data_IF_429848916258
#
_entry.id   IF_429848916258
#
_cell.length_a   1.000
_cell.length_b   1.000
_cell.length_c   1.000
_cell.angle_alpha   90.00
_cell.angle_beta   90.00
_cell.angle_gamma   90.00
#
_symmetry.space_group_name_H-M   'P 1'
#
loop_
_entity.id
_entity.type
_entity.pdbx_description
1 polymer ?
#
# COMPACT_ATOMS: atom_id res chain seq x y z
N UNK A 1 1.61 -19.21 1.32
CA UNK A 1 2.11 -19.70 2.72
C UNK A 1 3.32 -18.63 2.87
N UNK A 2 3.20 -17.60 2.46
CA UNK A 2 4.45 -16.07 2.99
C UNK A 2 3.65 -15.11 3.74
N UNK A 3 2.67 -14.88 4.26
CA UNK A 3 1.76 -13.56 5.00
C UNK A 3 2.79 -13.80 6.73
N UNK A 4 2.86 -14.90 7.21
CA UNK A 4 2.97 -15.34 8.46
C UNK A 4 4.40 -14.43 8.65
N UNK A 5 5.53 -14.58 8.35
CA UNK A 5 6.87 -13.93 8.48
C UNK A 5 7.15 -12.14 8.84
N UNK A 6 6.35 -11.49 7.86
CA UNK A 6 6.69 -10.32 7.72
C UNK A 6 5.74 -8.96 9.17
N UNK A 7 4.78 -9.99 9.74
CA UNK A 7 4.14 -9.31 10.72
C UNK A 7 4.85 -9.11 12.20
N UNK A 8 5.34 -10.16 12.82
CA UNK A 8 6.62 -10.30 14.01
C UNK A 8 7.66 -9.27 13.16
N UNK A 9 7.59 -8.76 12.15
CA UNK A 9 9.12 -7.92 12.14
C UNK A 9 8.73 -6.50 11.75
N UNK A 10 7.80 -6.33 12.06
CA UNK A 10 7.21 -4.77 11.53
C UNK A 10 7.37 -4.23 12.87
N UNK A 11 6.77 -5.06 13.86
CA UNK A 11 6.73 -4.34 15.33
C UNK A 11 8.00 -4.13 15.90
N UNK A 12 8.88 -4.76 15.45
CA UNK A 12 10.70 -4.44 15.94
C UNK A 12 10.94 -3.42 15.62
N UNK A 13 10.88 -2.56 14.60
CA UNK A 13 11.15 -1.29 13.87
C UNK A 13 10.53 -0.11 14.65
N UNK A 14 9.38 -0.31 15.68
CA UNK A 14 8.33 0.57 16.17
C UNK A 14 9.43 0.82 17.27
N UNK A 15 9.08 -0.62 18.06
CA UNK A 15 9.92 -0.84 19.31
C UNK A 15 11.19 -0.26 19.56
N UNK A 16 12.07 0.05 18.47
CA UNK A 16 13.26 -0.21 18.44
C UNK A 16 13.51 1.56 18.55
N UNK A 17 12.45 1.97 17.83
CA UNK A 17 12.32 3.50 17.85
C UNK A 17 11.57 3.99 19.47
N UNK A 18 10.47 3.52 19.47
CA UNK A 18 10.02 3.81 21.00
C UNK A 18 11.29 4.03 21.49
N UNK A 19 11.85 3.04 21.92
CA UNK A 19 13.24 3.03 22.99
C UNK A 19 14.29 4.04 23.22
N UNK A 20 14.26 4.54 21.87
CA UNK A 20 15.17 5.73 21.19
C UNK A 20 14.49 7.16 21.35
N UNK A 21 13.42 7.26 21.82
CA UNK A 21 12.43 8.61 22.55
C UNK A 21 12.02 8.96 21.33
N UNK A 22 11.50 8.39 20.01
CA UNK A 22 10.93 8.68 18.78
C UNK A 22 9.34 8.57 19.35
N UNK A 23 8.73 9.40 19.55
CA UNK A 23 7.37 9.98 19.86
C UNK A 23 6.31 9.40 18.41
N UNK A 24 5.27 9.15 18.81
CA UNK A 24 3.87 9.14 17.89
C UNK A 24 3.05 9.77 17.35
N UNK A 25 3.25 10.09 16.20
CA UNK A 25 2.46 11.37 16.05
C UNK A 25 0.67 11.00 15.40
N UNK A 26 -0.18 12.33 15.03
CA UNK A 26 -1.16 11.93 14.01
C UNK A 26 -1.49 12.30 12.89
N UNK A 27 -2.25 11.99 12.09
CA UNK A 27 -2.67 12.42 11.08
C UNK A 27 -4.15 12.19 10.61
N UNK A 28 -5.13 12.92 10.43
CA UNK A 28 -6.26 12.92 9.84
C UNK A 28 -6.49 12.20 8.86
N UNK A 29 -7.44 11.39 8.38
CA UNK A 29 -7.66 11.24 7.06
C UNK A 29 -7.24 12.24 5.39
N UNK A 30 -7.02 11.70 4.33
CA UNK A 30 -6.61 12.88 3.49
C UNK A 30 -5.30 13.97 3.75
N UNK A 31 -5.21 13.86 4.63
CA UNK A 31 -3.79 14.33 5.04
C UNK A 31 -2.43 13.41 4.29
N UNK A 32 -1.55 14.24 4.15
CA UNK A 32 -0.08 14.06 4.01
C UNK A 32 1.11 13.92 4.57
N UNK A 33 1.88 12.73 4.31
CA UNK A 33 3.21 12.38 5.06
C UNK A 33 4.41 13.06 4.23
N UNK A 34 3.98 12.37 3.17
CA UNK A 34 4.65 13.83 1.90
C UNK A 34 4.22 13.55 0.92
N UNK A 35 4.96 14.47 -0.15
CA UNK A 35 4.75 14.89 -1.26
C UNK A 35 6.04 14.49 -2.83
N UNK A 36 4.96 14.11 -3.18
CA UNK A 36 6.09 13.64 -4.45
C UNK A 36 6.88 14.96 -5.40
N UNK A 37 7.98 14.46 -5.21
CA UNK A 37 9.22 15.47 -5.71
C UNK A 37 9.62 16.88 -4.54
N UNK A 38 9.26 16.91 -3.82
CA UNK A 38 9.73 17.51 -2.57
C UNK A 38 11.03 16.85 -1.64
N UNK A 39 11.50 18.01 -1.08
CA UNK A 39 12.48 17.36 -0.22
C UNK A 39 11.88 16.13 1.06
N UNK A 40 12.99 15.34 1.27
CA UNK A 40 12.46 14.22 2.27
C UNK A 40 13.37 14.25 3.36
N UNK A 41 13.36 14.65 4.26
CA UNK A 41 14.66 14.89 5.43
C UNK A 41 14.14 13.89 6.30
N UNK A 42 12.71 13.29 6.54
CA UNK A 42 12.22 11.78 6.94
C UNK A 42 12.19 10.48 6.26
N UNK A 43 12.83 9.94 7.29
CA UNK A 43 11.89 8.16 7.54
C UNK A 43 10.65 8.21 8.05
N UNK A 44 9.32 7.94 7.42
CA UNK A 44 8.23 7.60 8.16
C UNK A 44 8.10 6.87 8.23
N UNK A 45 7.53 5.62 9.73
CA UNK A 45 6.99 4.79 9.72
C UNK A 45 5.67 4.75 10.24
N UNK A 46 4.73 4.26 9.66
CA UNK A 46 3.50 3.89 9.66
C UNK A 46 3.46 2.53 11.09
N UNK A 47 2.93 3.53 12.49
CA UNK A 47 2.42 2.66 13.15
C UNK A 47 1.82 1.67 13.11
N UNK A 48 0.29 2.74 13.17
CA UNK A 48 -1.11 2.00 12.89
C UNK A 48 -1.95 3.01 11.19
N UNK A 49 -2.99 2.18 10.96
CA UNK A 49 -3.64 3.07 9.99
C UNK A 49 -3.11 2.48 8.62
N UNK A 50 -3.70 3.10 7.46
CA UNK A 50 -3.54 2.85 6.00
C UNK A 50 -2.93 4.17 5.07
N UNK A 51 -2.22 3.80 4.76
CA UNK A 51 -1.54 5.08 3.80
C UNK A 51 -1.71 4.38 2.16
N UNK A 52 -1.59 5.76 1.11
CA UNK A 52 -1.68 5.18 0.16
C UNK A 52 -0.51 6.32 -0.95
N UNK A 53 0.19 5.54 -1.37
CA UNK A 53 1.77 6.00 -1.95
C UNK A 53 0.87 6.53 -3.35
N UNK A 54 1.50 7.54 -4.06
CA UNK A 54 0.80 7.72 -5.56
C UNK A 54 1.98 8.91 -5.95
N UNK A 55 1.99 8.78 -7.10
CA UNK A 55 2.69 10.16 -8.16
C UNK A 55 1.80 10.64 -8.86
N UNK A 56 2.00 11.75 -9.26
CA UNK A 56 2.01 12.45 -9.96
C UNK A 56 2.52 13.38 -11.57
N UNK A 57 2.02 12.83 -12.25
CA UNK A 57 2.85 12.94 -13.06
C UNK A 57 2.58 14.41 -13.38
N UNK A 58 3.33 15.01 -15.00
CA UNK A 58 3.11 16.47 -15.44
C UNK A 58 2.53 17.01 -16.06
N UNK A 59 1.37 16.01 -16.38
CA UNK A 59 0.37 16.27 -17.45
C UNK A 59 -1.05 16.27 -16.55
N UNK A 60 -0.56 16.22 -14.60
CA UNK A 60 -1.30 15.95 -13.89
C UNK A 60 -2.21 14.69 -13.73
N UNK A 61 -1.76 13.81 -14.80
CA UNK A 61 -2.62 12.07 -14.02
C UNK A 61 -1.71 11.40 -13.39
N UNK A 62 -2.70 11.16 -12.28
CA UNK A 62 -1.80 10.36 -10.81
C UNK A 62 -2.26 8.93 -11.04
N UNK A 63 -1.10 8.43 -10.36
CA UNK A 63 -0.60 6.94 -10.54
C UNK A 63 -0.55 6.63 -9.34
N UNK A 64 -1.26 5.45 -8.63
CA UNK A 64 -0.98 4.91 -7.58
C UNK A 64 0.32 3.78 -7.29
N UNK A 65 0.53 3.82 -6.58
CA UNK A 65 1.50 2.81 -6.31
C UNK A 65 0.95 1.74 -5.74
N UNK A 66 1.16 1.97 -4.11
CA UNK A 66 0.91 0.91 -2.92
C UNK A 66 -0.20 1.57 -2.07
N UNK A 67 -1.58 0.43 -1.46
CA UNK A 67 -1.97 0.90 -0.39
C UNK A 67 -0.57 0.16 0.82
N UNK A 68 -0.61 1.12 1.93
CA UNK A 68 0.08 0.48 3.13
C UNK A 68 0.01 0.36 4.71
N UNK A 69 -0.33 -0.82 4.91
CA UNK A 69 -0.78 -0.96 6.45
C UNK A 69 0.71 -0.96 7.25
N UNK A 70 0.07 -0.38 8.61
CA UNK A 70 1.07 -0.13 9.46
C UNK A 70 1.25 -1.75 10.32
N UNK A 71 1.62 -2.21 11.27
CA UNK A 71 3.37 -1.21 11.03
C UNK A 71 4.06 -1.42 9.53
N UNK A 72 4.86 -0.34 9.32
CA UNK A 72 5.55 -0.50 8.18
C UNK A 72 6.46 0.93 7.75
N UNK A 73 7.40 0.80 7.65
CA UNK A 73 8.20 2.29 6.89
C UNK A 73 7.58 2.19 5.25
N UNK A 74 7.15 3.65 5.31
CA UNK A 74 6.11 4.11 3.91
C UNK A 74 6.92 4.99 3.56
N UNK A 75 8.46 5.27 3.74
CA UNK A 75 9.20 6.51 2.49
C UNK A 75 10.57 5.52 2.58
N UNK A 76 11.53 4.63 2.81
CA UNK A 76 12.06 3.78 3.24
C UNK A 76 13.09 4.05 1.43
N UNK A 77 13.30 4.87 0.53
CA UNK A 77 13.74 4.83 -0.28
C UNK A 77 14.85 5.82 -0.87
N UNK A 78 15.49 6.32 0.36
CA UNK A 78 16.52 7.02 0.21
C UNK A 78 17.67 6.83 1.19
N UNK A 79 18.65 6.67 0.41
CA UNK A 79 19.97 6.44 1.45
C UNK A 79 20.38 8.11 2.33
N UNK A 80 21.63 7.64 3.28
CA UNK A 80 21.94 8.56 4.22
C UNK A 80 22.83 9.97 3.41
N UNK A 81 23.79 9.16 1.61
CA UNK A 81 24.49 9.98 1.24
C UNK A 81 23.53 10.92 0.46
N UNK A 82 22.24 11.20 -0.18
CA UNK A 82 21.98 12.13 -0.92
C UNK A 82 21.41 12.99 0.22
N UNK A 83 22.01 13.91 -0.38
CA UNK A 83 21.89 15.36 0.20
C UNK A 83 20.37 16.52 -0.26
N UNK A 84 19.73 15.81 -1.41
CA UNK A 84 19.12 16.62 -2.24
C UNK A 84 18.04 15.44 -2.24
N UNK A 85 17.26 14.56 -1.36
CA UNK A 85 16.41 13.73 -1.67
C UNK A 85 15.04 13.64 -1.70
N UNK A 86 14.87 13.95 -3.08
CA UNK A 86 12.90 14.31 -3.40
C UNK A 86 12.18 13.28 -2.77
N UNK A 87 10.96 12.98 -2.37
CA UNK A 87 10.28 11.98 -2.30
C UNK A 87 9.76 11.32 -3.54
N UNK A 88 9.55 10.03 -3.82
CA UNK A 88 9.44 9.67 -5.00
C UNK A 88 7.97 9.09 -4.96
N UNK A 89 7.60 9.22 -4.08
CA UNK A 89 5.82 9.49 -4.06
C UNK A 89 5.35 10.36 -2.77
N UNK A 90 3.51 10.71 -3.18
CA UNK A 90 2.77 11.57 -2.29
C UNK A 90 2.68 10.30 -1.48
N UNK A 91 2.60 10.43 -0.37
CA UNK A 91 1.98 9.34 0.93
C UNK A 91 0.94 10.29 1.74
N UNK A 92 -0.27 9.92 1.06
CA UNK A 92 -1.68 10.48 1.69
C UNK A 92 -2.55 9.50 2.96
N UNK A 93 -2.66 9.76 4.40
CA UNK A 93 -3.99 8.88 4.95
C UNK A 93 -4.87 8.18 4.14
N UNK A 94 -5.69 6.86 4.31
CA UNK A 94 -7.04 6.61 3.62
C UNK A 94 -7.58 6.15 4.81
N UNK A 95 -6.87 5.83 5.82
CA UNK A 95 -7.59 5.46 7.06
C UNK A 95 -8.25 6.46 7.90
N UNK A 96 -9.37 6.59 8.46
CA UNK A 96 -9.80 7.36 9.65
C UNK A 96 -8.57 8.69 9.81
N UNK A 97 -7.73 8.00 11.10
CA UNK A 97 -6.47 7.96 11.24
C UNK A 97 -4.88 7.35 10.86
N UNK A 98 -4.20 7.90 10.88
CA UNK A 98 -2.74 7.12 10.53
C UNK A 98 -1.89 7.65 12.32
N UNK A 99 -1.58 6.60 13.09
CA UNK A 99 -0.55 6.91 14.34
C UNK A 99 0.77 6.26 12.71
N UNK A 100 1.89 7.65 13.43
CA UNK A 100 3.37 7.50 13.08
C UNK A 100 4.40 8.20 13.69
N UNK A 101 5.38 7.70 12.94
CA UNK A 101 7.08 8.29 14.08
C UNK A 101 7.48 8.48 12.53
N UNK A 102 8.28 10.12 12.46
CA UNK A 102 8.86 10.75 11.80
C UNK A 102 10.72 10.97 12.38
N UNK A 103 11.59 10.39 11.55
CA UNK A 103 12.92 9.82 12.06
C UNK A 103 13.91 10.31 10.91
N UNK A 104 14.48 11.52 11.41
CA UNK A 104 15.46 12.40 10.63
C UNK A 104 16.37 11.42 9.67
N UNK A 105 16.31 11.35 8.52
CA UNK A 105 16.54 10.19 7.32
C UNK A 105 17.84 10.15 7.46
N UNK A 106 19.10 10.78 8.03
CA UNK A 106 20.29 10.80 8.32
C UNK A 106 20.43 10.04 9.76
N UNK A 107 19.85 10.30 10.71
CA UNK A 107 19.99 9.56 11.79
C UNK A 107 19.39 7.97 11.93
N UNK A 108 18.38 7.65 10.85
CA UNK A 108 17.87 6.47 11.18
C UNK A 108 18.94 5.90 10.11
N UNK A 109 19.46 6.19 9.20
CA UNK A 109 20.54 5.84 8.56
C UNK A 109 21.83 5.47 9.37
N UNK A 110 22.14 6.13 10.22
CA UNK A 110 22.98 6.39 11.03
C UNK A 110 22.95 5.04 11.89
N UNK A 111 21.41 5.24 12.43
CA UNK A 111 21.21 2.89 13.09
C UNK A 111 21.30 2.09 12.60
N UNK A 112 20.75 2.12 11.24
CA UNK A 112 20.76 0.89 10.08
C UNK A 112 22.64 0.48 10.11
N UNK A 113 23.12 1.65 10.15
CA UNK A 113 24.77 0.84 9.96
C UNK A 113 25.51 0.66 11.20
N UNK A 114 24.79 1.14 12.46
CA UNK A 114 25.54 0.33 14.02
C UNK A 114 24.78 -0.83 14.25
N UNK A 115 23.67 -1.02 13.89
CA UNK A 115 22.80 -2.18 14.51
C UNK A 115 22.05 -3.22 13.23
N UNK A 116 22.74 -4.23 13.48
CA UNK A 116 23.02 -5.57 12.53
C UNK A 116 21.91 -5.51 12.69
N UNK A 117 21.14 -6.02 13.45
CA UNK A 117 19.44 -6.34 13.37
C UNK A 117 18.79 -5.63 12.90
N UNK A 118 18.90 -3.98 12.78
CA UNK A 118 18.16 -3.20 12.22
C UNK A 118 18.73 -3.66 10.11
N UNK A 119 19.99 -3.21 9.89
CA UNK A 119 20.63 -3.52 8.86
C UNK A 119 19.68 -4.64 8.13
N UNK A 120 19.51 -6.17 9.29
CA UNK A 120 18.85 -6.94 8.52
C UNK A 120 17.42 -6.90 8.03
N UNK A 121 17.06 -5.95 9.32
CA UNK A 121 15.29 -5.92 9.41
C UNK A 121 15.00 -4.98 7.40
N UNK A 122 15.70 -4.20 7.37
CA UNK A 122 15.82 -3.04 5.72
C UNK A 122 16.01 -4.09 4.91
N UNK A 123 16.86 -5.34 5.49
CA UNK A 123 17.36 -6.18 3.90
C UNK A 123 16.18 -6.48 3.58
N UNK A 124 15.59 -7.17 4.86
CA UNK A 124 14.57 -8.14 4.66
C UNK A 124 12.82 -7.13 4.06
N UNK A 125 12.95 -6.00 4.61
CA UNK A 125 12.23 -4.75 3.60
C UNK A 125 12.11 -4.73 2.49
N UNK A 126 13.14 -4.59 1.90
CA UNK A 126 13.56 -4.13 0.57
C UNK A 126 13.27 -5.45 -0.21
N UNK A 127 13.53 -6.86 -0.13
CA UNK A 127 13.38 -8.17 -0.65
C UNK A 127 11.98 -8.23 -0.82
N UNK A 128 11.16 -7.73 0.54
CA UNK A 128 9.55 -8.08 0.58
C UNK A 128 8.94 -7.35 -0.40
N UNK A 129 9.37 -6.01 -0.42
CA UNK A 129 9.02 -4.82 -1.78
C UNK A 129 9.39 -5.00 -2.56
N UNK A 130 10.52 -5.62 -3.27
CA UNK A 130 10.56 -5.60 -4.97
C UNK A 130 9.90 -7.06 -4.90
N UNK A 131 9.69 -8.44 -4.53
CA UNK A 131 8.52 -9.52 -4.94
C UNK A 131 7.34 -8.73 -4.60
N UNK A 132 6.57 -7.97 -3.88
CA UNK A 132 5.45 -7.58 -3.86
C UNK A 132 5.18 -6.68 -5.51
N UNK A 133 6.49 -5.29 -5.91
CA UNK A 133 6.39 -5.08 -6.64
C UNK A 133 6.31 -5.77 -8.19
N UNK A 134 7.20 -7.27 -8.39
CA UNK A 134 7.26 -8.05 -8.94
C UNK A 134 5.48 -8.81 -9.46
N UNK A 135 5.43 -9.30 -8.23
CA UNK A 135 4.17 -9.70 -8.50
C UNK A 135 3.04 -8.88 -8.89
N UNK A 136 3.19 -7.78 -8.30
CA UNK A 136 1.84 -6.77 -8.93
C UNK A 136 1.96 -6.28 -10.45
N UNK A 137 3.41 -6.13 -10.84
CA UNK A 137 3.83 -6.27 -11.97
C UNK A 137 3.00 -7.15 -13.37
N UNK A 138 3.30 -8.42 -12.76
CA UNK A 138 3.16 -9.62 -13.39
C UNK A 138 1.43 -9.35 -13.82
N UNK A 139 0.48 -9.53 -12.37
CA UNK A 139 -1.17 -8.93 -13.18
C UNK A 139 -1.69 -7.82 -13.33
N UNK A 140 -0.80 -6.68 -13.39
CA UNK A 140 -0.94 -5.67 -14.37
C UNK A 140 -0.52 -5.71 -15.64
N UNK A 141 -0.25 -6.64 -16.11
CA UNK A 141 0.59 -6.49 -17.45
C UNK A 141 0.19 -7.96 -18.37
N UNK A 142 -0.12 -8.83 -17.23
CA UNK A 142 -0.23 -10.18 -18.24
C UNK A 142 -1.63 -10.64 -19.11
N UNK A 143 -2.67 -9.96 -18.24
CA UNK A 143 -4.14 -10.24 -18.41
C UNK A 143 -5.19 -9.13 -18.79
N UNK A 144 -4.68 -8.38 -19.52
CA UNK A 144 -5.22 -7.07 -19.85
C UNK A 144 -5.76 -6.35 -18.74
N UNK A 145 -6.71 -5.55 -18.75
CA UNK A 145 -7.75 -4.72 -18.07
C UNK A 145 -7.93 -5.29 -17.18
N UNK A 146 -9.08 -6.42 -18.17
CA UNK A 146 -9.95 -6.79 -16.58
C UNK A 146 -9.22 -7.96 -15.75
N UNK A 147 -8.18 -8.73 -16.55
CA UNK A 147 -6.76 -9.20 -14.68
C UNK A 147 -5.97 -8.42 -14.19
N UNK A 148 -5.81 -6.45 -14.81
CA UNK A 148 -5.52 -6.10 -13.91
C UNK A 148 -6.64 -5.61 -12.96
N UNK A 149 -7.47 -5.53 -12.93
CA UNK A 149 -8.78 -4.95 -12.23
C UNK A 149 -8.86 -6.15 -10.95
N UNK A 150 -9.09 -7.73 -11.78
CA UNK A 150 -9.13 -8.56 -11.16
C UNK A 150 -7.97 -8.89 -9.96
N UNK A 151 -6.83 -8.80 -10.50
CA UNK A 151 -5.81 -9.30 -9.84
C UNK A 151 -5.68 -8.35 -8.73
N UNK A 152 -5.82 -6.86 -9.01
CA UNK A 152 -5.99 -5.32 -7.98
C UNK A 152 -6.91 -6.23 -6.83
N UNK A 153 -8.09 -6.06 -7.18
CA UNK A 153 -9.18 -6.60 -6.03
C UNK A 153 -9.05 -8.07 -5.27
N UNK A 154 -8.13 -8.76 -6.04
CA UNK A 154 -7.61 -10.52 -5.14
C UNK A 154 -6.19 -9.75 -4.32
N UNK A 155 -5.44 -8.79 -4.51
CA UNK A 155 -4.44 -8.55 -3.61
C UNK A 155 -5.18 -7.33 -2.68
N UNK A 156 -6.51 -6.57 -2.73
CA UNK A 156 -6.94 -5.98 -1.96
C UNK A 156 -7.32 -6.79 -0.49
N UNK A 157 -8.34 -7.53 -1.06
CA UNK A 157 -8.94 -9.00 -0.60
C UNK A 157 -7.86 -9.40 0.36
N UNK A 158 -6.94 -10.27 -0.26
CA UNK A 158 -5.72 -10.68 0.97
C UNK A 158 -5.27 -9.84 1.77
N UNK A 159 -5.17 -8.48 1.31
CA UNK A 159 -4.23 -7.71 2.61
C UNK A 159 -5.59 -6.81 3.54
N UNK A 160 -6.55 -6.33 2.79
CA UNK A 160 -7.57 -5.75 3.42
C UNK A 160 -9.10 -6.32 3.89
N UNK A 161 -9.08 -7.63 3.22
CA UNK A 161 -10.34 -8.25 3.46
C UNK A 161 -10.77 -8.81 5.35
N UNK A 162 -11.95 -8.43 5.42
CA UNK A 162 -12.27 -9.04 6.33
C UNK A 162 -13.61 -10.01 6.26
N UNK A 163 -13.72 -10.94 6.66
CA UNK A 163 -14.87 -12.23 6.75
C UNK A 163 -16.32 -11.19 7.05
N UNK A 164 -17.04 -11.74 6.46
CA UNK A 164 -18.68 -11.50 6.50
C UNK A 164 -19.40 -12.38 6.31
N UNK A 165 -20.80 -12.71 6.73
CA UNK A 165 -21.49 -13.82 5.84
C UNK A 165 -22.10 -13.99 4.55
N UNK A 166 -20.85 -13.51 3.30
CA UNK A 166 -21.48 -13.31 2.30
C UNK A 166 -19.67 -13.86 1.40
N UNK A 167 -18.83 -14.11 2.26
CA UNK A 167 -17.77 -13.91 1.85
C UNK A 167 -16.99 -13.26 2.18
N UNK A 168 -16.05 -11.82 1.70
CA UNK A 168 -14.94 -10.64 2.67
C UNK A 168 -15.68 -9.63 1.96
N UNK A 169 -15.58 -8.69 2.71
CA UNK A 169 -15.74 -6.96 2.43
C UNK A 169 -14.84 -6.20 2.92
N UNK A 170 -13.81 -6.03 1.95
CA UNK A 170 -12.31 -5.00 1.27
C UNK A 170 -12.72 -3.89 2.64
N UNK A 171 -11.89 -3.85 3.64
CA UNK A 171 -12.28 -2.69 4.74
C UNK A 171 -11.40 -1.58 4.72
N UNK A 172 -11.61 -1.22 3.57
CA UNK A 172 -10.73 0.25 2.53
C UNK A 172 -11.65 1.06 1.85
N UNK A 173 -11.75 1.88 1.72
CA UNK A 173 -12.55 2.63 0.97
C UNK A 173 -11.43 3.02 -0.93
N UNK A 174 -12.21 2.20 -1.38
CA UNK A 174 -11.49 2.13 -2.75
C UNK A 174 -12.37 2.88 -3.72
N UNK A 175 -11.98 3.87 -4.19
CA UNK A 175 -12.94 4.54 -5.62
C UNK A 175 -12.93 3.64 -6.77
N UNK A 176 -13.62 3.70 -7.61
CA UNK A 176 -13.54 3.62 -9.15
C UNK A 176 -12.15 4.18 -9.75
N UNK A 177 -11.66 5.56 -9.25
CA UNK A 177 -10.69 6.36 -10.04
C UNK A 177 -9.86 5.72 -9.11
N UNK A 178 -9.16 5.31 -7.92
CA UNK A 178 -8.37 4.67 -7.09
C UNK A 178 -7.88 3.45 -8.29
N UNK A 179 -9.03 2.42 -8.70
CA UNK A 179 -9.01 1.22 -9.22
C UNK A 179 -8.26 1.61 -10.82
N UNK A 180 -8.35 2.91 -11.13
CA UNK A 180 -8.21 3.28 -12.73
C UNK A 180 -6.58 3.94 -12.38
N UNK A 181 -6.24 4.48 -11.52
CA UNK A 181 -5.12 4.52 -10.98
C UNK A 181 -4.16 3.53 -10.89
N UNK A 182 -4.45 2.60 -10.05
CA UNK A 182 -3.50 1.81 -9.90
C UNK A 182 -3.54 0.53 -11.07
N UNK A 183 -4.62 0.62 -11.80
CA UNK A 183 -4.60 -0.91 -12.94
C UNK A 183 -3.78 -0.04 -14.30
N UNK A 184 -3.60 1.67 -13.72
CA UNK A 184 -3.39 1.72 -15.64
C UNK A 184 -4.08 2.18 -16.35
N UNK A 185 -5.30 1.84 -16.07
CA UNK A 185 -6.45 1.79 -16.83
C UNK A 185 -6.98 3.16 -17.47
N UNK A 186 -7.34 4.13 -18.21
CA UNK A 186 -6.64 5.12 -19.47
C UNK A 186 -8.97 6.04 -18.72
N UNK A 187 -9.78 5.11 -18.09
CA UNK A 187 -11.16 5.57 -17.38
C UNK A 187 -11.55 4.58 -16.84
N UNK A 188 -12.27 5.67 -15.46
CA UNK A 188 -13.06 5.45 -14.70
C UNK A 188 -14.62 4.07 -15.26
N UNK A 189 -14.54 4.85 -16.77
CA UNK A 189 -16.10 4.13 -17.06
C UNK A 189 -15.18 2.85 -17.74
N UNK A 190 -14.14 3.17 -17.87
CA UNK A 190 -13.32 0.98 -18.28
C UNK A 190 -13.39 0.01 -16.81
N UNK A 191 -13.42 0.61 -15.49
CA UNK A 191 -13.59 0.15 -14.63
C UNK A 191 -14.70 -0.12 -14.30
N UNK A 192 -15.69 0.74 -14.51
CA UNK A 192 -17.28 0.64 -14.12
C UNK A 192 -17.64 -0.52 -14.77
N UNK A 193 -17.54 -1.15 -15.92
CA UNK A 193 -18.17 -1.96 -16.93
C UNK A 193 -17.24 -3.32 -16.21
N UNK A 194 -15.94 -3.06 -16.05
CA UNK A 194 -15.37 -4.20 -15.49
C UNK A 194 -15.99 -4.84 -14.20
N UNK A 195 -16.15 -3.83 -13.48
CA UNK A 195 -16.84 -3.73 -12.05
C UNK A 195 -18.24 -4.53 -12.49
N UNK A 196 -18.85 -3.97 -13.41
CA UNK A 196 -20.14 -4.83 -13.72
C UNK A 196 -20.51 -6.26 -14.22
N UNK A 197 -19.36 -6.36 -14.74
CA UNK A 197 -19.32 -7.82 -15.44
C UNK A 197 -18.81 -8.87 -14.15
N UNK A 198 -17.89 -8.42 -13.23
CA UNK A 198 -17.59 -9.22 -12.06
C UNK A 198 -18.76 -9.62 -11.17
N UNK A 199 -20.04 -8.50 -11.06
CA UNK A 199 -21.26 -8.28 -9.80
C UNK A 199 -22.05 -9.08 -11.13
N UNK A 200 -22.49 -9.41 -11.94
CA UNK A 200 -22.82 -9.89 -12.71
C UNK A 200 -22.74 -11.59 -13.05
N UNK A 201 -21.61 -12.04 -12.63
CA UNK A 201 -21.22 -13.18 -12.31
C UNK A 201 -21.43 -14.17 -10.99
N UNK A 202 -21.95 -13.04 -9.69
CA UNK A 202 -21.77 -13.04 -8.66
C UNK A 202 -20.37 -13.05 -7.96
N UNK A 203 -19.05 -12.74 -8.61
CA UNK A 203 -17.95 -12.75 -8.05
C UNK A 203 -17.81 -11.81 -7.28
N UNK A 204 -18.41 -10.49 -7.08
CA UNK A 204 -18.78 -9.33 -6.38
C UNK A 204 -19.71 -9.09 -6.11
N UNK A 205 -20.05 -8.54 -4.83
CA UNK A 205 -21.14 -7.18 -4.39
C UNK A 205 -20.53 -5.57 -3.90
N UNK A 206 -21.30 -4.81 -3.49
CA UNK A 206 -21.55 -3.40 -3.23
C UNK A 206 -22.11 -3.87 -1.83
N UNK A 207 -21.52 -3.85 -0.72
CA UNK A 207 -22.13 -3.23 0.28
C UNK A 207 -23.33 -2.19 0.79
N UNK A 208 -24.50 -2.63 0.93
CA UNK A 208 -25.34 -1.64 1.20
C UNK A 208 -25.35 -0.65 2.10
N UNK A 209 -24.27 -0.60 3.14
CA UNK A 209 -24.37 0.14 4.32
C UNK A 209 -23.48 1.40 4.27
N UNK A 210 -22.02 0.86 3.67
CA UNK A 210 -20.90 1.64 3.05
C UNK A 210 -20.54 1.75 1.85
N UNK A 211 -20.99 0.95 0.78
CA UNK A 211 -20.70 1.01 -0.66
C UNK A 211 -19.11 0.18 -0.81
N UNK A 212 -18.71 -0.27 0.23
CA UNK A 212 -17.76 -1.38 0.35
C UNK A 212 -17.52 -2.07 -0.81
N UNK A 213 -16.39 -3.00 -1.73
CA UNK A 213 -16.55 -4.23 -2.29
C UNK A 213 -16.64 -5.27 -1.42
N UNK A 214 -17.61 -6.64 -1.31
CA UNK A 214 -17.42 -7.39 -1.02
C UNK A 214 -17.24 -8.52 -1.97
N UNK A 215 -16.13 -9.18 -1.72
CA UNK A 215 -16.19 -10.53 -2.53
C UNK A 215 -16.68 -11.70 -1.87
N UNK A 216 -17.13 -12.87 -2.80
CA UNK A 216 -17.99 -13.77 -2.69
C UNK A 216 -17.24 -14.89 -3.11
N UNK A 217 -16.33 -14.70 -4.08
CA UNK A 217 -15.46 -15.88 -4.88
C UNK A 217 -14.74 -15.88 -5.22
N UNK A 218 -13.48 -15.20 -4.21
CA UNK A 218 -11.84 -15.15 -4.24
C UNK A 218 -11.26 -15.92 -5.15
N UNK A 219 -11.80 -17.20 -5.60
CA UNK A 219 -11.13 -18.28 -6.58
C UNK A 219 -10.79 -17.19 -7.95
N UNK A 220 -12.32 -17.20 -8.48
CA UNK A 220 -12.43 -16.38 -9.44
C UNK A 220 -11.70 -15.62 -9.57
N UNK A 221 -10.68 -14.56 -8.56
CA UNK A 221 -10.40 -13.43 -8.94
C UNK A 221 -8.69 -13.86 -8.74
N UNK A 222 -8.32 -15.02 -8.14
CA UNK A 222 -7.27 -15.72 -8.11
C UNK A 222 -6.54 -15.89 -9.40
N UNK A 223 -7.13 -16.00 -10.39
CA UNK A 223 -6.55 -16.60 -11.48
C UNK A 223 -6.04 -15.77 -12.06
N UNK A 224 -6.32 -14.25 -11.89
CA UNK A 224 -5.80 -13.28 -12.74
C UNK A 224 -4.26 -13.08 -12.14
N UNK A 225 -3.53 -13.55 -11.00
CA UNK A 225 -2.45 -13.49 -10.43
C UNK A 225 -1.69 -14.96 -10.09
N UNK A 226 -2.40 -16.03 -10.44
CA UNK A 226 -1.83 -17.25 -10.81
C UNK A 226 -0.83 -17.75 -11.81
N UNK A 227 -1.67 -17.52 -12.78
CA UNK A 227 -1.20 -17.73 -14.03
C UNK A 227 0.15 -17.30 -14.96
#
# INVERSE_FOLDING_TARGET
MGGVRVIERSDYLVDFLRERGFHEMRKARHEYLSYYGFDQEYVFVLVEGVVKASVTLREGTRFNISYIKGPSPVSLLRDEVSSRAKSPSSVRVESPEAIYMAVPRVRFWEFVNEDSRLLGYVKDYYRASLEESLYRMRYLTMNGKVGAVGGFLYDLNERFGVPCDEGSVIALDVTNEDIAQFCGTSSRTSVNRILRGFREQGVISTSGHDGRIVIHDASMLERYVMD
#
